data_IF_054494778871
#
_entry.id   IF_054494778871
#
_cell.length_a   1.000
_cell.length_b   1.000
_cell.length_c   1.000
_cell.angle_alpha   90.00
_cell.angle_beta   90.00
_cell.angle_gamma   90.00
#
_symmetry.space_group_name_H-M   'P 1'
#
loop_
_entity.id
_entity.type
_entity.pdbx_description
1 polymer ?
#
# COMPACT_ATOMS: atom_id res chain seq x y z
N UNK A 1 8.71 -25.10 10.29
CA UNK A 1 10.07 -25.26 9.30
C UNK A 1 9.67 -25.18 7.87
N UNK A 2 9.32 -25.73 7.26
CA UNK A 2 9.16 -25.34 5.88
C UNK A 2 8.48 -24.09 5.19
N UNK A 3 7.61 -23.80 6.00
CA UNK A 3 7.25 -22.27 5.42
C UNK A 3 8.71 -21.11 6.26
N UNK A 4 8.94 -21.45 7.20
CA UNK A 4 9.88 -20.70 7.43
C UNK A 4 11.40 -20.31 6.43
N UNK A 5 11.54 -21.71 5.99
CA UNK A 5 12.70 -21.81 4.75
C UNK A 5 11.91 -20.87 3.48
N UNK A 6 10.93 -21.34 2.94
CA UNK A 6 10.13 -20.69 1.62
C UNK A 6 10.42 -19.19 1.65
N UNK A 7 9.35 -18.73 3.18
CA UNK A 7 9.74 -17.11 3.59
C UNK A 7 10.86 -16.23 3.32
N UNK A 8 11.86 -17.53 3.89
CA UNK A 8 13.73 -17.05 3.38
C UNK A 8 13.82 -17.02 2.52
N UNK A 9 13.49 -17.61 1.46
CA UNK A 9 13.74 -17.76 -0.11
C UNK A 9 13.52 -17.00 -0.80
N UNK A 10 12.15 -16.65 -0.39
CA UNK A 10 11.30 -15.15 -1.12
C UNK A 10 11.48 -14.22 -0.87
N UNK A 11 12.19 -14.18 0.46
CA UNK A 11 12.67 -12.37 1.06
C UNK A 11 14.02 -12.41 0.19
N UNK A 12 14.56 -13.31 -0.10
CA UNK A 12 15.95 -13.08 -0.37
C UNK A 12 15.97 -12.68 -2.39
N UNK A 13 15.49 -14.21 -3.19
CA UNK A 13 14.66 -13.78 -4.43
C UNK A 13 13.99 -12.55 -4.27
N UNK A 14 13.17 -12.63 -3.77
CA UNK A 14 12.44 -10.74 -3.98
C UNK A 14 13.04 -9.82 -4.22
N UNK A 15 13.80 -9.70 -2.95
CA UNK A 15 14.85 -8.24 -2.32
C UNK A 15 15.73 -8.10 -3.76
N UNK A 16 16.54 -9.20 -4.28
CA UNK A 16 17.99 -9.18 -4.95
C UNK A 16 17.15 -8.84 -6.24
N UNK A 17 16.18 -9.68 -6.70
CA UNK A 17 15.16 -9.13 -7.86
C UNK A 17 15.17 -7.99 -8.08
N UNK A 18 14.46 -7.27 -7.12
CA UNK A 18 14.50 -5.92 -6.54
C UNK A 18 15.74 -4.81 -7.07
N UNK A 19 16.81 -5.48 -6.13
CA UNK A 19 18.06 -4.52 -6.56
C UNK A 19 18.92 -5.00 -7.77
N UNK A 20 18.54 -6.09 -8.42
CA UNK A 20 19.04 -5.92 -9.59
C UNK A 20 18.13 -5.19 -10.59
N UNK A 21 17.16 -5.51 -10.60
CA UNK A 21 16.08 -5.12 -11.37
C UNK A 21 16.43 -3.23 -11.72
N UNK A 22 16.68 -2.73 -10.41
CA UNK A 22 16.82 -0.83 -10.14
C UNK A 22 18.09 -0.75 -11.91
N UNK A 23 16.91 0.26 -12.46
CA UNK A 23 18.05 0.78 -13.80
C UNK A 23 17.10 2.23 -13.86
N UNK A 24 17.94 3.75 -13.85
CA UNK A 24 17.56 4.73 -14.16
C UNK A 24 16.62 4.57 -15.27
N UNK A 25 15.13 4.74 -15.47
CA UNK A 25 14.70 5.27 -16.99
C UNK A 25 14.44 6.52 -17.43
N UNK A 26 15.10 6.54 -18.96
CA UNK A 26 15.13 8.13 -19.59
C UNK A 26 13.04 8.51 -19.90
N UNK A 27 12.83 9.60 -19.44
CA UNK A 27 11.56 9.59 -19.35
C UNK A 27 11.07 10.63 -17.95
N UNK A 28 12.30 11.22 -17.53
CA UNK A 28 12.14 11.66 -15.80
C UNK A 28 12.31 12.73 -16.44
N UNK A 29 11.27 13.64 -16.17
CA UNK A 29 11.19 15.26 -16.70
C UNK A 29 12.81 16.15 -16.55
N UNK A 30 13.13 16.86 -17.06
CA UNK A 30 14.53 17.56 -16.71
C UNK A 30 14.40 18.22 -15.36
N UNK A 31 15.60 18.68 -15.11
CA UNK A 31 15.57 20.03 -14.14
C UNK A 31 14.89 20.95 -14.79
N UNK A 32 14.15 22.31 -14.19
CA UNK A 32 13.83 22.98 -14.62
C UNK A 32 12.69 23.69 -14.03
N UNK A 33 11.95 25.28 -14.65
CA UNK A 33 11.35 26.12 -14.22
C UNK A 33 10.17 25.36 -15.12
N UNK A 34 8.87 25.51 -14.66
CA UNK A 34 7.80 24.39 -14.69
C UNK A 34 6.53 25.81 -14.39
N UNK A 35 5.16 25.72 -15.37
CA UNK A 35 4.30 26.21 -14.30
C UNK A 35 4.03 26.04 -12.92
N UNK A 36 4.02 26.86 -12.32
CA UNK A 36 3.72 26.38 -10.75
C UNK A 36 2.00 25.30 -10.62
N UNK A 37 2.08 24.25 -9.81
CA UNK A 37 0.95 23.62 -9.98
C UNK A 37 0.23 23.56 -8.68
N UNK A 38 0.57 24.56 -7.84
CA UNK A 38 0.13 25.30 -6.89
C UNK A 38 -0.72 26.38 -7.13
N UNK A 39 -0.08 27.05 -7.83
CA UNK A 39 -0.81 28.49 -7.94
C UNK A 39 -1.82 28.66 -9.24
N UNK A 40 -2.79 29.52 -9.29
CA UNK A 40 -3.36 29.56 -10.69
C UNK A 40 -3.06 31.29 -11.03
N UNK A 41 -1.87 31.93 -10.25
CA UNK A 41 -0.94 33.14 -11.01
C UNK A 41 -0.16 32.63 -11.41
N UNK A 42 0.47 33.72 -12.82
CA UNK A 42 1.56 33.59 -13.92
C UNK A 42 2.78 33.54 -12.98
N UNK A 43 2.80 31.89 -12.36
CA UNK A 43 4.19 31.84 -11.17
C UNK A 43 4.80 30.50 -11.88
N UNK A 44 6.27 30.49 -12.26
CA UNK A 44 6.87 28.73 -11.86
C UNK A 44 7.59 28.35 -11.19
N UNK A 45 7.89 27.18 -10.67
CA UNK A 45 8.63 26.55 -9.67
C UNK A 45 9.37 25.52 -10.36
N UNK A 46 10.58 25.53 -9.74
CA UNK A 46 11.92 24.55 -10.07
C UNK A 46 11.39 23.04 -9.56
N UNK A 47 11.22 22.03 -10.54
CA UNK A 47 11.45 20.61 -10.75
C UNK A 47 12.96 20.55 -10.89
N UNK A 48 12.85 19.74 -9.64
CA UNK A 48 14.73 19.28 -9.51
C UNK A 48 14.85 18.04 -10.15
N UNK A 49 14.13 17.34 -11.39
CA UNK A 49 14.24 16.06 -11.62
C UNK A 49 13.45 15.12 -10.72
N UNK A 50 13.35 15.32 -9.61
CA UNK A 50 12.30 14.17 -9.14
C UNK A 50 11.14 14.49 -7.87
N UNK A 51 10.89 15.99 -7.76
CA UNK A 51 10.11 16.16 -6.90
C UNK A 51 10.28 18.23 -6.85
N UNK A 52 9.26 18.79 -6.73
CA UNK A 52 9.04 19.86 -6.72
C UNK A 52 9.28 20.49 -5.53
N UNK A 53 10.29 21.92 -5.73
CA UNK A 53 11.06 22.30 -4.74
C UNK A 53 10.33 23.82 -3.48
N UNK A 54 10.86 23.75 -3.16
CA UNK A 54 10.14 25.48 -2.71
C UNK A 54 10.61 26.76 -3.63
N UNK A 55 11.49 26.36 -4.71
CA UNK A 55 12.49 27.63 -5.30
C UNK A 55 11.00 27.81 -6.18
N UNK A 56 10.64 29.58 -6.40
CA UNK A 56 9.47 29.90 -7.05
C UNK A 56 10.09 31.25 -7.79
N UNK A 57 9.47 31.34 -8.77
CA UNK A 57 10.10 32.77 -9.94
C UNK A 57 8.76 33.27 -10.57
N UNK A 58 8.53 34.48 -10.77
CA UNK A 58 7.71 35.06 -11.62
C UNK A 58 7.63 34.15 -13.17
N UNK A 59 6.72 33.82 -13.57
CA UNK A 59 6.72 33.02 -14.85
C UNK A 59 5.15 33.17 -15.50
N UNK A 60 5.45 33.24 -16.91
CA UNK A 60 4.30 32.90 -17.90
C UNK A 60 4.44 31.68 -19.10
N UNK A 61 3.53 30.64 -18.74
CA UNK A 61 2.42 30.70 -18.77
C UNK A 61 1.63 30.28 -17.42
N UNK A 62 0.40 30.68 -16.88
CA UNK A 62 -0.18 30.04 -15.71
C UNK A 62 -0.34 28.61 -15.89
N UNK A 63 0.15 27.91 -14.37
CA UNK A 63 -0.01 26.35 -15.16
C UNK A 63 -1.58 26.11 -15.46
N UNK A 64 -1.62 24.87 -16.55
CA UNK A 64 -2.83 24.48 -16.71
C UNK A 64 -3.57 23.84 -15.95
N UNK A 65 -3.80 23.92 -14.55
CA UNK A 65 -4.58 23.23 -13.98
C UNK A 65 -6.02 22.47 -14.46
N UNK A 66 -6.27 21.30 -15.09
CA UNK A 66 -7.19 20.71 -15.14
C UNK A 66 -8.74 21.28 -14.86
N UNK A 67 -9.50 21.46 -15.69
CA UNK A 67 -11.27 22.09 -14.91
C UNK A 67 -11.72 20.80 -16.18
N UNK A 68 -12.03 19.96 -14.98
CA UNK A 68 -12.69 18.43 -15.14
C UNK A 68 -11.79 17.55 -16.55
N UNK A 69 -12.37 16.64 -16.51
CA UNK A 69 -11.27 15.32 -16.75
C UNK A 69 -10.93 15.33 -18.19
N UNK A 70 -9.94 15.43 -18.90
CA UNK A 70 -9.58 15.24 -20.20
C UNK A 70 -9.29 13.84 -20.46
N UNK A 71 -9.68 12.76 -20.80
CA UNK A 71 -9.78 11.47 -20.87
C UNK A 71 -10.91 10.32 -20.21
N UNK A 72 -10.25 8.71 -20.85
CA UNK A 72 -11.21 8.17 -20.15
C UNK A 72 -11.05 7.59 -18.91
N UNK A 73 -11.78 7.92 -17.72
CA UNK A 73 -11.24 7.57 -16.40
C UNK A 73 -11.21 6.13 -16.05
N UNK A 74 -12.03 5.28 -16.76
CA UNK A 74 -11.88 3.81 -17.04
C UNK A 74 -10.18 3.43 -18.12
N UNK A 75 -9.89 3.21 -17.43
CA UNK A 75 -8.25 2.85 -18.11
C UNK A 75 -8.37 1.33 -18.03
N UNK A 76 -6.67 0.85 -18.46
CA UNK A 76 -6.72 -0.68 -18.19
C UNK A 76 -6.75 -1.48 -17.20
N UNK A 77 -6.80 -0.69 -15.46
CA UNK A 77 -6.59 -0.49 -14.19
C UNK A 77 -8.08 -1.36 -13.82
N UNK A 78 -8.84 -0.75 -14.69
CA UNK A 78 -10.27 -1.12 -14.13
C UNK A 78 -10.65 -2.91 -14.93
N UNK A 79 -9.72 -3.32 -16.22
CA UNK A 79 -10.08 -4.46 -16.88
C UNK A 79 -9.47 -5.71 -15.43
N UNK A 80 -8.54 -4.90 -14.65
CA UNK A 80 -7.90 -6.04 -14.31
C UNK A 80 -8.96 -6.03 -12.69
N UNK A 81 -9.23 -5.05 -12.45
CA UNK A 81 -10.17 -5.19 -11.24
C UNK A 81 -11.73 -5.90 -11.48
N UNK A 82 -12.17 -5.59 -12.78
CA UNK A 82 -13.18 -6.47 -13.18
C UNK A 82 -12.89 -8.38 -13.39
N UNK A 83 -11.33 -8.42 -13.95
CA UNK A 83 -11.30 -9.90 -14.10
C UNK A 83 -11.10 -10.13 -12.34
N UNK A 84 -10.32 -9.51 -11.61
CA UNK A 84 -10.05 -9.92 -9.93
C UNK A 84 -11.63 -9.94 -9.67
N UNK A 85 -12.62 -9.45 -9.37
CA UNK A 85 -14.03 -10.10 -9.61
C UNK A 85 -14.46 -11.09 -9.73
N UNK A 86 -14.27 -11.22 -10.86
CA UNK A 86 -14.61 -12.73 -11.50
C UNK A 86 -13.92 -13.83 -10.98
N UNK A 87 -12.44 -13.85 -11.16
CA UNK A 87 -11.60 -14.68 -9.93
C UNK A 87 -12.26 -15.10 -8.75
N UNK A 88 -12.33 -14.51 -7.85
CA UNK A 88 -13.10 -13.93 -6.44
C UNK A 88 -14.27 -15.01 -6.99
N UNK A 89 -15.44 -14.31 -7.67
CA UNK A 89 -16.76 -15.01 -7.56
C UNK A 89 -16.69 -16.57 -8.14
N UNK A 90 -15.88 -16.41 -8.98
CA UNK A 90 -15.75 -18.16 -9.86
C UNK A 90 -15.26 -18.95 -8.91
N UNK A 91 -13.99 -18.50 -8.45
CA UNK A 91 -13.70 -19.34 -7.15
C UNK A 91 -14.08 -19.45 -6.09
N UNK A 92 -14.85 -18.89 -5.27
CA UNK A 92 -16.35 -19.25 -4.54
C UNK A 92 -17.27 -20.16 -4.75
N UNK A 93 -17.62 -20.02 -6.04
CA UNK A 93 -18.65 -20.75 -6.43
C UNK A 93 -18.08 -22.43 -6.45
N UNK A 94 -16.77 -22.43 -7.25
CA UNK A 94 -15.98 -23.90 -7.17
C UNK A 94 -15.94 -24.28 -5.44
N UNK A 95 -15.45 -23.10 -4.63
CA UNK A 95 -15.34 -23.61 -3.77
C UNK A 95 -16.08 -24.34 -2.76
N UNK A 96 -17.18 -23.33 -3.09
CA UNK A 96 -18.90 -23.96 -2.38
C UNK A 96 -19.31 -25.19 -2.58
N UNK A 97 -18.87 -25.14 -4.28
CA UNK A 97 -19.57 -27.05 -4.53
C UNK A 97 -18.02 -28.29 -4.69
N UNK A 98 -17.31 -27.50 -3.89
CA UNK A 98 -16.18 -28.96 -3.91
C UNK A 98 -15.62 -29.04 -2.24
N UNK A 99 -16.10 -28.18 -1.28
CA UNK A 99 -15.71 -28.04 -0.35
C UNK A 99 -13.83 -27.67 -0.12
N UNK A 100 -13.30 -27.58 -1.00
CA UNK A 100 -11.36 -27.39 -1.56
C UNK A 100 -11.02 -26.71 -1.19
N UNK A 101 -10.39 -25.99 0.09
CA UNK A 101 -9.69 -24.99 0.59
C UNK A 101 -8.68 -24.24 -0.23
N UNK A 102 -8.27 -25.64 -1.36
CA UNK A 102 -6.86 -24.79 -1.92
C UNK A 102 -7.63 -24.16 -3.24
N UNK A 103 -9.00 -24.64 -3.28
CA UNK A 103 -9.71 -23.20 -4.59
C UNK A 103 -9.40 -22.44 -4.14
N UNK A 104 -9.88 -21.52 -2.77
CA UNK A 104 -10.31 -20.56 -2.59
C UNK A 104 -9.33 -19.92 -2.04
N UNK A 105 -8.20 -20.48 -1.50
CA UNK A 105 -6.56 -19.82 -1.03
C UNK A 105 -6.07 -19.39 -2.69
N UNK A 106 -6.25 -19.93 -3.82
CA UNK A 106 -5.88 -19.83 -5.15
C UNK A 106 -6.60 -18.58 -5.57
N UNK A 107 -8.03 -19.08 -4.99
CA UNK A 107 -9.06 -17.32 -5.73
C UNK A 107 -9.02 -16.75 -4.95
N UNK A 108 -8.24 -16.20 -3.70
CA UNK A 108 -8.04 -15.12 -2.61
C UNK A 108 -7.10 -14.63 -3.56
N UNK A 109 -5.47 -15.56 -3.84
CA UNK A 109 -4.63 -15.07 -4.14
C UNK A 109 -4.36 -14.06 -5.16
N UNK A 110 -4.88 -14.69 -5.99
CA UNK A 110 -5.14 -14.63 -7.70
C UNK A 110 -6.04 -13.28 -7.65
N UNK A 111 -6.99 -13.19 -6.87
CA UNK A 111 -8.50 -11.73 -6.64
C UNK A 111 -7.48 -10.59 -6.23
N UNK A 112 -6.84 -11.09 -5.15
CA UNK A 112 -6.27 -9.89 -4.35
C UNK A 112 -5.04 -9.05 -4.79
N UNK A 113 -4.38 -9.90 -5.51
CA UNK A 113 -3.18 -10.21 -6.51
C UNK A 113 -3.26 -9.18 -8.22
N UNK A 114 -4.79 -9.04 -8.45
CA UNK A 114 -5.25 -8.38 -9.33
C UNK A 114 -5.62 -7.39 -8.83
N UNK A 115 -6.89 -6.94 -7.53
CA UNK A 115 -6.96 -6.07 -7.33
C UNK A 115 -5.80 -5.02 -6.39
N UNK A 116 -4.55 -5.50 -6.09
CA UNK A 116 -3.45 -5.10 -6.13
C UNK A 116 -2.94 -4.29 -7.22
N UNK A 117 -2.64 -5.14 -8.47
CA UNK A 117 -2.31 -4.76 -9.58
C UNK A 117 -3.23 -3.75 -10.38
N UNK A 118 -4.50 -3.92 -9.90
CA UNK A 118 -5.21 -2.52 -10.70
C UNK A 118 -5.09 -1.25 -9.79
N UNK A 119 -5.09 -1.58 -8.61
CA UNK A 119 -4.66 -0.09 -7.96
C UNK A 119 -3.04 0.14 -7.91
N UNK A 120 -2.38 -0.33 -8.68
CA UNK A 120 -0.62 0.14 -8.94
C UNK A 120 -0.98 0.89 -10.36
N UNK A 121 -1.71 0.48 -11.01
CA UNK A 121 -1.99 0.73 -12.71
C UNK A 121 -2.51 2.22 -12.33
N UNK A 122 -3.88 2.13 -11.55
CA UNK A 122 -4.50 3.59 -11.31
C UNK A 122 -3.74 4.81 -10.75
N UNK A 123 -2.48 4.32 -9.80
CA UNK A 123 -1.20 5.30 -9.07
C UNK A 123 -0.38 5.60 -10.02
N UNK A 124 -0.07 4.24 -10.99
CA UNK A 124 1.05 4.47 -11.99
C UNK A 124 0.16 5.52 -13.26
N UNK A 125 -0.80 5.63 -13.27
CA UNK A 125 -1.34 6.61 -14.54
C UNK A 125 -1.20 8.25 -13.76
N UNK A 126 -1.53 8.41 -12.24
CA UNK A 126 -1.31 9.50 -11.56
C UNK A 126 0.15 10.01 -11.22
N UNK A 127 0.93 9.47 -11.37
CA UNK A 127 2.30 9.58 -11.14
C UNK A 127 3.81 9.69 -12.18
N UNK A 128 2.97 8.81 -13.12
CA UNK A 128 4.02 8.02 -13.89
C UNK A 128 5.24 7.29 -13.29
N UNK A 129 4.93 5.74 -12.75
CA UNK A 129 5.26 5.06 -11.75
C UNK A 129 5.80 4.44 -12.68
N UNK A 130 6.27 4.09 -14.11
CA UNK A 130 6.32 3.40 -14.89
C UNK A 130 7.98 3.99 -15.11
N UNK A 131 7.84 5.30 -15.05
CA UNK A 131 9.08 6.04 -15.44
C UNK A 131 10.52 5.99 -14.49
N UNK A 132 10.18 5.55 -13.25
CA UNK A 132 11.13 5.55 -12.04
C UNK A 132 10.85 3.98 -12.09
N UNK A 133 10.43 3.06 -12.12
CA UNK A 133 10.41 1.50 -11.40
C UNK A 133 9.25 0.53 -12.35
N UNK A 134 10.26 -0.60 -13.13
CA UNK A 134 9.42 -1.42 -13.66
C UNK A 134 8.68 -2.45 -13.38
N UNK A 135 7.72 -2.90 -13.56
CA UNK A 135 6.72 -3.68 -13.42
C UNK A 135 7.20 -4.97 -12.75
N UNK A 136 8.49 -5.63 -13.24
CA UNK A 136 9.20 -6.47 -12.79
C UNK A 136 9.66 -5.96 -11.16
N UNK A 137 10.25 -4.90 -10.93
CA UNK A 137 10.58 -4.44 -9.62
C UNK A 137 9.30 -4.75 -8.56
N UNK A 138 8.23 -4.06 -9.25
CA UNK A 138 6.86 -4.06 -8.32
C UNK A 138 6.97 -5.52 -7.61
N UNK A 139 6.49 -6.51 -8.90
CA UNK A 139 6.44 -7.93 -8.71
C UNK A 139 7.77 -8.53 -7.18
N UNK A 140 8.98 -8.16 -7.68
CA UNK A 140 9.91 -8.40 -6.84
C UNK A 140 9.95 -7.87 -5.47
N UNK A 141 9.79 -6.67 -5.56
CA UNK A 141 9.14 -5.93 -3.95
C UNK A 141 7.94 -6.72 -3.23
N UNK A 142 7.17 -6.97 -4.01
CA UNK A 142 5.65 -7.71 -3.38
C UNK A 142 6.18 -9.51 -3.05
N UNK A 143 6.92 -10.25 -3.82
CA UNK A 143 7.43 -11.70 -3.22
C UNK A 143 8.63 -11.39 -1.99
N UNK A 144 9.49 -10.49 -2.31
CA UNK A 144 10.56 -10.39 -1.48
C UNK A 144 9.44 -9.75 0.19
N UNK A 145 8.58 -9.16 0.12
CA UNK A 145 8.01 -8.61 1.08
C UNK A 145 6.78 -10.03 1.73
N UNK A 146 6.23 -10.61 0.90
CA UNK A 146 5.89 -11.82 1.26
C UNK A 146 6.08 -13.20 2.01
N UNK A 147 7.56 -13.12 1.61
CA UNK A 147 9.05 -13.71 2.24
C UNK A 147 8.83 -13.76 3.25
N UNK A 148 9.45 -11.71 4.10
CA UNK A 148 9.42 -10.96 4.70
C UNK A 148 8.28 -11.53 5.69
N UNK A 149 7.08 -11.35 5.41
CA UNK A 149 5.75 -11.95 6.31
C UNK A 149 5.79 -13.34 6.37
N UNK A 150 6.03 -13.95 5.66
CA UNK A 150 6.08 -15.58 6.64
C UNK A 150 7.15 -15.92 7.51
N UNK A 151 8.59 -15.19 7.06
CA UNK A 151 9.42 -15.44 7.75
C UNK A 151 9.54 -14.83 9.28
N UNK A 152 8.70 -13.31 9.09
CA UNK A 152 8.75 -12.44 10.68
C UNK A 152 7.82 -12.07 11.17
N UNK A 153 7.03 -11.48 10.50
CA UNK A 153 5.48 -10.95 10.93
C UNK A 153 4.60 -12.33 11.46
N UNK A 154 4.43 -12.68 10.75
CA UNK A 154 3.48 -14.21 11.24
C UNK A 154 4.12 -15.44 12.28
N UNK A 155 5.34 -15.47 12.65
CA UNK A 155 5.97 -15.68 13.67
C UNK A 155 6.11 -14.87 15.10
N UNK A 156 6.42 -14.14 14.74
CA UNK A 156 5.94 -12.78 16.01
C UNK A 156 5.03 -12.54 16.70
N UNK A 157 4.14 -12.61 15.99
CA UNK A 157 2.77 -12.42 15.67
C UNK A 157 2.02 -13.77 16.39
N UNK A 158 2.40 -14.58 16.23
CA UNK A 158 1.89 -16.00 16.07
C UNK A 158 2.56 -15.94 18.25
N UNK A 159 3.86 -15.92 18.30
CA UNK A 159 3.88 -15.86 19.72
C UNK A 159 3.87 -14.42 20.37
N UNK A 160 3.65 -13.33 20.03
CA UNK A 160 2.65 -12.92 21.10
C UNK A 160 1.62 -13.24 21.33
N UNK A 161 0.62 -13.97 20.50
CA UNK A 161 -0.41 -14.48 21.13
C UNK A 161 -0.48 -15.46 21.80
N UNK A 162 0.62 -16.38 21.83
CA UNK A 162 0.72 -17.59 22.84
C UNK A 162 1.09 -17.25 24.06
N UNK A 163 2.04 -16.30 23.89
CA UNK A 163 2.56 -15.66 25.46
C UNK A 163 1.81 -14.09 25.85
N UNK A 164 1.59 -13.42 25.55
CA UNK A 164 0.85 -12.32 25.62
C UNK A 164 -0.81 -12.40 25.67
N UNK A 165 -1.17 -13.04 24.81
CA UNK A 165 -2.64 -13.15 24.22
C UNK A 165 -2.66 -12.32 23.39
N UNK A 166 -4.23 -12.09 22.68
CA UNK A 166 -4.86 -11.82 21.40
C UNK A 166 -4.77 -10.16 21.54
N UNK A 167 -5.15 -9.57 22.49
CA UNK A 167 -5.06 -8.12 22.77
C UNK A 167 -3.79 -7.43 23.27
N UNK A 168 -2.99 -7.89 23.75
CA UNK A 168 -1.46 -7.85 23.60
C UNK A 168 -0.96 -7.61 22.17
N UNK A 169 -1.41 -8.74 20.94
CA UNK A 169 -0.67 -9.05 19.91
C UNK A 169 -1.34 -7.85 18.75
N UNK A 170 -2.61 -7.44 19.06
CA UNK A 170 -3.60 -6.67 18.18
C UNK A 170 -3.24 -5.54 19.05
N UNK A 171 -2.85 -5.30 19.76
CA UNK A 171 -2.08 -3.50 20.26
C UNK A 171 -0.96 -3.41 19.29
N UNK A 172 0.06 -4.20 19.10
CA UNK A 172 1.71 -4.64 18.90
C UNK A 172 1.30 -4.82 17.47
N UNK A 173 0.87 -5.39 16.92
CA UNK A 173 0.50 -5.87 15.62
C UNK A 173 0.89 -4.59 14.35
N UNK A 174 0.74 -3.68 14.16
CA UNK A 174 0.67 -2.34 13.53
C UNK A 174 2.18 -2.05 13.52
N UNK A 175 3.17 -2.64 14.72
CA UNK A 175 4.29 -2.24 14.89
C UNK A 175 5.57 -3.27 14.29
N UNK A 176 5.00 -4.14 14.36
CA UNK A 176 5.54 -5.78 13.96
C UNK A 176 5.27 -5.98 12.57
N UNK A 177 3.82 -5.93 11.38
CA UNK A 177 3.63 -5.85 10.71
C UNK A 177 4.05 -4.86 9.54
N UNK A 178 3.84 -3.32 9.93
CA UNK A 178 4.48 -2.18 9.16
C UNK A 178 5.91 -2.29 9.15
N UNK A 179 6.68 -2.55 10.07
CA UNK A 179 8.14 -3.42 10.35
C UNK A 179 8.44 -3.72 9.48
N UNK A 180 7.93 -5.00 9.37
CA UNK A 180 8.45 -6.57 8.35
C UNK A 180 7.88 -5.56 7.26
N UNK A 181 7.13 -5.06 6.91
CA UNK A 181 6.47 -4.52 5.53
C UNK A 181 7.56 -3.78 4.88
N UNK A 182 8.10 -2.72 5.41
CA UNK A 182 9.28 -1.63 5.08
C UNK A 182 10.62 -2.47 4.81
N UNK A 183 10.74 -3.98 5.44
CA UNK A 183 12.28 -4.17 5.68
C UNK A 183 12.77 -3.92 3.84
N UNK A 184 12.02 -4.60 3.32
CA UNK A 184 12.67 -4.34 1.28
C UNK A 184 13.11 -3.04 0.87
N UNK A 185 11.86 -2.21 1.42
CA UNK A 185 11.63 -0.82 0.63
C UNK A 185 13.12 -0.45 1.58
N UNK A 186 13.09 -0.05 2.59
CA UNK A 186 14.44 0.36 3.57
C UNK A 186 15.24 -0.24 2.84
N UNK A 187 15.56 -1.62 3.01
CA UNK A 187 17.22 -2.18 2.52
C UNK A 187 17.20 -1.65 1.25
N UNK A 188 16.59 -1.92 0.13
CA UNK A 188 16.81 -1.29 -1.03
C UNK A 188 17.46 0.29 -1.02
N UNK A 189 16.73 1.11 -0.02
CA UNK A 189 17.19 2.27 0.22
C UNK A 189 18.41 2.84 0.73
N UNK A 190 18.68 2.03 1.39
CA UNK A 190 19.98 1.91 2.27
C UNK A 190 20.92 1.45 1.48
N UNK A 191 20.75 0.76 0.35
CA UNK A 191 21.62 0.18 -0.38
C UNK A 191 21.66 0.81 -2.07
N UNK A 192 21.17 2.29 -1.81
CA UNK A 192 21.14 3.34 -2.66
C UNK A 192 20.39 3.15 -3.60
N UNK A 193 19.40 2.36 -3.73
CA UNK A 193 18.45 2.03 -4.74
C UNK A 193 16.98 2.80 -4.30
N UNK A 194 16.08 3.21 -5.21
CA UNK A 194 14.86 3.62 -4.99
C UNK A 194 14.70 4.95 -4.53
N UNK A 195 16.13 6.12 -4.56
CA UNK A 195 15.84 6.72 -3.85
C UNK A 195 14.64 8.27 -4.29
N UNK A 196 14.74 8.10 -5.83
CA UNK A 196 13.36 8.99 -5.86
C UNK A 196 11.75 8.99 -5.20
N UNK A 197 11.56 9.63 -5.02
CA UNK A 197 10.32 9.77 -3.93
C UNK A 197 8.65 9.18 -4.79
N UNK A 198 9.21 8.81 -6.19
CA UNK A 198 7.87 8.32 -7.23
C UNK A 198 8.54 6.70 -6.49
N UNK A 199 9.57 6.42 -6.64
CA UNK A 199 10.09 5.16 -6.70
C UNK A 199 10.04 4.27 -5.21
N UNK A 200 10.23 5.50 -4.20
CA UNK A 200 9.63 4.75 -3.26
C UNK A 200 8.49 4.67 -2.55
N UNK A 201 7.21 5.24 -3.69
CA UNK A 201 6.05 5.19 -3.35
C UNK A 201 5.71 3.99 -4.05
N UNK A 202 6.01 3.52 -4.82
CA UNK A 202 5.83 2.44 -6.17
C UNK A 202 6.42 1.33 -5.20
N UNK A 203 7.56 0.87 -4.68
CA UNK A 203 7.89 -0.17 -4.08
C UNK A 203 7.12 0.35 -2.56
N UNK A 204 7.13 0.90 -1.74
CA UNK A 204 6.13 1.17 -0.67
C UNK A 204 4.51 0.43 -0.84
N UNK A 205 3.81 0.67 -2.08
CA UNK A 205 3.06 0.21 -2.53
C UNK A 205 2.76 -1.38 -2.61
N UNK A 206 4.23 -1.46 -3.50
CA UNK A 206 4.50 -2.87 -3.95
C UNK A 206 4.30 -4.12 -2.88
N UNK A 207 5.53 -3.57 -1.23
CA UNK A 207 5.63 -4.34 -0.05
C UNK A 207 4.17 -4.66 0.31
N UNK A 208 3.56 -3.25 0.63
CA UNK A 208 2.04 -3.27 0.92
C UNK A 208 0.97 -4.48 0.22
N UNK A 209 1.13 -4.48 -0.77
CA UNK A 209 0.90 -5.63 -1.77
C UNK A 209 0.72 -6.89 -1.46
N UNK A 210 2.35 -7.24 -1.05
CA UNK A 210 2.73 -8.22 -0.84
C UNK A 210 2.56 -8.93 0.30
N UNK A 211 2.25 -8.20 0.98
CA UNK A 211 1.82 -8.23 2.64
C UNK A 211 0.25 -8.73 2.54
N UNK A 212 -0.59 -7.85 2.05
CA UNK A 212 -1.62 -7.98 1.89
C UNK A 212 -2.41 -9.40 1.11
N UNK A 213 -1.17 -10.02 -0.13
CA UNK A 213 -1.58 -11.18 -1.25
C UNK A 213 -1.35 -11.99 0.35
N UNK A 214 0.00 -11.75 0.69
CA UNK A 214 -0.01 -13.43 1.39
C UNK A 214 -0.75 -13.53 2.89
N UNK A 215 -1.62 -12.32 3.35
CA UNK A 215 -2.28 -12.27 4.66
C UNK A 215 -3.63 -12.65 4.37
N UNK A 216 -4.26 -12.11 2.91
CA UNK A 216 -5.42 -12.57 2.64
C UNK A 216 -5.34 -13.94 1.93
N UNK A 217 -4.66 -15.17 1.48
CA UNK A 217 -4.29 -15.89 1.53
C UNK A 217 -4.55 -16.86 2.46
N UNK A 218 -3.45 -16.40 3.48
CA UNK A 218 -3.63 -17.39 4.75
C UNK A 218 -4.46 -17.36 5.61
N UNK A 219 -5.78 -15.94 5.62
CA UNK A 219 -6.76 -15.99 6.01
C UNK A 219 -7.93 -17.19 5.45
N UNK A 220 -7.82 -17.58 4.31
CA UNK A 220 -8.32 -17.98 3.72
C UNK A 220 -8.20 -19.89 3.84
N UNK A 221 -7.12 -19.89 4.07
CA UNK A 221 -6.71 -21.09 5.55
C UNK A 221 -7.68 -21.23 6.51
N UNK A 222 -7.24 -20.27 7.03
CA UNK A 222 -7.41 -20.36 8.75
C UNK A 222 -9.00 -20.30 8.90
N UNK A 223 -9.67 -19.82 8.29
CA UNK A 223 -10.85 -19.40 8.07
C UNK A 223 -11.54 -20.83 8.12
N UNK A 224 -11.48 -21.32 6.90
CA UNK A 224 -11.55 -22.50 6.52
C UNK A 224 -11.45 -23.88 7.55
N UNK A 225 -10.30 -23.73 8.02
CA UNK A 225 -10.09 -24.65 9.18
C UNK A 225 -10.44 -24.77 10.68
N UNK A 226 -10.95 -23.16 10.73
CA UNK A 226 -10.71 -22.72 12.00
C UNK A 226 -9.79 -22.68 12.86
N UNK A 227 -8.99 -22.07 12.36
CA UNK A 227 -7.28 -22.68 13.32
C UNK A 227 -6.97 -20.76 12.99
N UNK A 228 -7.92 -20.20 12.72
CA UNK A 228 -7.72 -18.43 12.61
C UNK A 228 -7.80 -17.93 14.19
N UNK A 229 -7.16 -16.59 14.80
CA UNK A 229 -6.97 -16.22 15.99
C UNK A 229 -8.26 -15.97 16.50
N UNK A 230 -8.67 -16.13 17.37
CA UNK A 230 -10.35 -16.39 18.19
C UNK A 230 -10.52 -14.68 19.07
N UNK A 231 -10.51 -13.56 18.41
CA UNK A 231 -10.48 -12.28 18.98
C UNK A 231 -11.50 -11.83 19.56
N UNK A 232 -12.51 -13.06 20.25
CA UNK A 232 -13.70 -12.58 21.06
C UNK A 232 -13.43 -13.97 22.30
N UNK A 233 -12.37 -14.94 22.24
CA UNK A 233 -12.91 -15.72 22.84
C UNK A 233 -14.23 -16.75 22.90
N UNK A 234 -15.61 -16.38 22.14
CA UNK A 234 -16.36 -17.07 21.99
C UNK A 234 -16.63 -18.69 21.01
N UNK A 235 -17.15 -19.37 21.35
CA UNK A 235 -17.25 -20.62 20.79
C UNK A 235 -17.21 -20.79 19.33
N UNK A 236 -16.58 -21.77 18.98
CA UNK A 236 -15.79 -22.66 17.74
C UNK A 236 -16.32 -21.98 16.72
N UNK A 237 -15.39 -20.74 15.97
CA UNK A 237 -16.09 -20.01 14.74
C UNK A 237 -16.37 -21.71 13.49
N UNK A 238 -17.85 -21.37 13.31
CA UNK A 238 -18.57 -22.12 12.69
C UNK A 238 -17.86 -21.90 10.96
N UNK A 239 -16.82 -22.66 10.79
CA UNK A 239 -16.20 -22.74 9.29
C UNK A 239 -16.64 -23.23 8.16
N UNK A 240 -18.57 -22.33 8.20
CA UNK A 240 -18.96 -22.85 7.14
C UNK A 240 -18.36 -22.41 5.56
N UNK A 241 -18.09 -23.08 4.30
CA UNK A 241 -18.08 -22.51 3.17
C UNK A 241 -18.74 -21.21 2.84
N UNK A 242 -19.80 -20.52 3.10
CA UNK A 242 -20.00 -19.47 3.03
C UNK A 242 -19.45 -18.16 4.18
N UNK A 243 -19.32 -18.40 5.51
CA UNK A 243 -18.58 -17.83 6.20
C UNK A 243 -16.94 -17.40 5.91
N UNK A 244 -16.65 -18.36 4.85
CA UNK A 244 -15.13 -18.04 4.54
C UNK A 244 -15.43 -17.48 3.41
N UNK A 245 -16.48 -17.90 2.44
CA UNK A 245 -16.70 -16.57 1.13
C UNK A 245 -16.63 -15.24 1.13
N UNK A 246 -17.65 -15.10 2.55
CA UNK A 246 -17.82 -13.62 3.08
C UNK A 246 -16.55 -12.77 3.59
N UNK A 247 -16.03 -13.39 4.26
CA UNK A 247 -14.32 -13.22 4.96
C UNK A 247 -13.95 -12.70 4.22
N UNK A 248 -13.43 -13.76 2.46
CA UNK A 248 -12.38 -13.51 1.90
C UNK A 248 -13.16 -11.91 1.33
N UNK A 249 -14.23 -11.92 0.29
CA UNK A 249 -14.87 -10.66 -0.07
C UNK A 249 -14.57 -9.61 1.07
N UNK A 250 -15.20 -9.62 2.17
CA UNK A 250 -14.89 -8.47 3.07
C UNK A 250 -13.44 -8.16 3.22
N UNK A 251 -12.47 -9.45 3.48
CA UNK A 251 -10.78 -8.84 3.31
C UNK A 251 -10.51 -8.34 2.02
N UNK A 252 -10.52 -8.66 0.70
CA UNK A 252 -10.01 -8.58 -0.31
C UNK A 252 -10.83 -6.99 -1.22
N UNK A 253 -12.02 -6.50 -0.36
CA UNK A 253 -12.41 -5.25 -0.89
C UNK A 253 -12.36 -4.36 0.41
N UNK A 254 -11.75 -4.57 1.68
CA UNK A 254 -11.84 -3.73 2.64
C UNK A 254 -10.72 -3.14 3.48
N UNK A 255 -10.54 -4.69 3.90
CA UNK A 255 -9.11 -4.88 4.98
C UNK A 255 -8.01 -4.81 4.69
N UNK A 256 -7.74 -5.39 3.69
CA UNK A 256 -6.54 -6.27 2.89
C UNK A 256 -5.67 -4.76 2.38
N UNK A 257 -6.81 -4.06 1.70
CA UNK A 257 -6.42 -2.47 0.91
C UNK A 257 -5.72 -1.62 1.97
N UNK A 258 -5.79 -1.45 3.34
CA UNK A 258 -5.78 -0.73 4.44
C UNK A 258 -3.79 -0.99 4.24
N UNK A 259 -3.78 -2.17 3.98
CA UNK A 259 -2.29 -2.41 4.20
C UNK A 259 -1.16 -2.10 3.06
N UNK A 260 -1.18 -1.68 2.08
CA UNK A 260 -0.86 -0.89 1.19
C UNK A 260 -1.18 0.77 0.97
N UNK A 261 -2.10 0.99 1.45
CA UNK A 261 -2.57 2.51 2.00
C UNK A 261 -1.39 3.00 2.94
N UNK A 262 -1.20 2.18 3.89
CA UNK A 262 -0.78 2.44 4.95
C UNK A 262 0.69 2.49 4.87
N UNK A 263 1.39 1.02 4.34
CA UNK A 263 2.35 1.30 3.83
C UNK A 263 3.22 2.65 2.79
N UNK A 264 2.29 2.64 1.63
CA UNK A 264 2.03 3.61 0.52
C UNK A 264 2.55 4.88 1.31
N UNK A 265 1.76 5.37 1.94
CA UNK A 265 1.52 6.79 2.83
C UNK A 265 2.86 6.54 3.43
N UNK A 266 3.15 5.66 4.06
CA UNK A 266 4.74 5.52 5.20
C UNK A 266 5.94 6.19 3.77
N UNK A 267 5.76 5.17 3.20
CA UNK A 267 6.97 5.93 2.27
C UNK A 267 6.82 6.99 0.94
N UNK A 268 5.41 7.25 0.84
CA UNK A 268 5.28 8.50 0.13
C UNK A 268 5.79 9.57 1.21
N UNK A 269 5.78 9.78 2.39
CA UNK A 269 6.28 10.68 3.52
C UNK A 269 7.61 10.59 3.49
N UNK A 270 7.96 9.41 3.93
CA UNK A 270 10.11 9.45 4.38
C UNK A 270 10.46 9.26 3.07
N UNK A 271 10.50 8.88 2.19
CA UNK A 271 10.98 9.39 0.80
C UNK A 271 11.04 10.28 0.06
N UNK A 272 10.10 11.01 0.67
CA UNK A 272 9.66 13.11 -0.11
C UNK A 272 10.70 13.68 1.42
N UNK A 273 10.54 13.00 2.39
CA UNK A 273 11.43 14.07 3.44
C UNK A 273 12.74 13.73 3.52
N UNK A 274 13.14 12.86 3.27
CA UNK A 274 14.52 12.15 3.27
C UNK A 274 15.03 12.72 1.58
N UNK A 275 14.56 12.95 0.72
CA UNK A 275 14.67 13.53 -0.83
C UNK A 275 14.97 15.13 -0.95
N UNK A 276 13.99 15.40 -0.14
CA UNK A 276 14.18 17.50 0.37
C UNK A 276 14.68 17.60 1.06
N UNK A 277 15.28 17.06 2.43
CA UNK A 277 16.19 17.42 3.24
C UNK A 277 16.85 16.98 3.66
N UNK A 278 17.03 15.85 3.56
CA UNK A 278 18.01 14.82 3.81
C UNK A 278 18.27 14.42 5.33
N UNK A 279 19.17 14.44 6.15
CA UNK A 279 19.03 13.56 7.37
C UNK A 279 18.45 14.80 8.18
N UNK A 280 17.70 16.44 8.08
CA UNK A 280 17.07 16.95 9.01
C UNK A 280 15.45 16.15 8.49
N UNK A 281 15.41 15.41 7.07
CA UNK A 281 13.89 15.01 7.08
C UNK A 281 13.76 13.41 8.21
N UNK A 282 14.42 13.09 8.61
CA UNK A 282 14.45 11.56 9.52
C UNK A 282 13.69 11.77 10.52
N UNK A 283 13.10 12.77 11.25
CA UNK A 283 12.14 12.97 12.65
C UNK A 283 10.79 12.84 12.10
N UNK A 284 10.70 13.90 10.91
CA UNK A 284 9.48 13.66 10.06
C UNK A 284 8.83 12.37 9.12
N UNK A 285 10.22 11.72 9.08
CA UNK A 285 10.17 10.32 7.98
C UNK A 285 9.60 9.16 8.67
N UNK A 286 10.55 8.87 10.49
CA UNK A 286 9.86 8.52 11.42
C UNK A 286 8.42 8.51 11.85
N UNK A 287 8.30 10.44 12.10
CA UNK A 287 6.91 10.31 12.50
C UNK A 287 5.85 9.90 11.57
N UNK A 288 6.27 9.82 10.54
CA UNK A 288 4.99 9.16 9.51
C UNK A 288 4.85 7.94 9.38
N UNK A 289 5.90 7.02 9.72
CA UNK A 289 6.07 5.92 9.98
C UNK A 289 5.18 5.30 11.30
N UNK A 290 5.29 5.62 12.49
CA UNK A 290 5.38 5.30 13.79
C UNK A 290 3.58 5.54 13.47
N UNK A 291 2.95 6.83 13.01
CA UNK A 291 1.71 7.44 13.11
C UNK A 291 1.16 6.03 12.32
N UNK A 292 1.26 5.12 11.36
CA UNK A 292 0.74 3.97 10.33
C UNK A 292 0.72 3.04 10.88
N UNK A 293 1.91 2.72 12.02
CA UNK A 293 2.24 1.82 12.85
C UNK A 293 1.13 1.55 13.90
N UNK A 294 0.52 2.98 14.81
CA UNK A 294 -0.28 3.42 15.28
C UNK A 294 -1.65 2.72 14.88
N UNK A 295 -1.98 3.87 14.09
CA UNK A 295 -2.98 3.96 13.10
C UNK A 295 -3.56 2.21 13.00
N UNK A 296 -2.55 1.41 12.11
CA UNK A 296 -2.68 -0.20 12.12
C UNK A 296 -2.86 -1.01 13.78
N UNK A 297 -2.12 -0.59 14.52
CA UNK A 297 -2.56 -1.41 15.59
C UNK A 297 -4.02 -1.01 16.53
N UNK A 298 -4.35 0.67 15.84
CA UNK A 298 -5.43 0.62 16.70
C UNK A 298 -6.63 -0.13 15.76
N UNK A 299 -6.80 -0.26 14.21
CA UNK A 299 -7.69 -0.42 13.99
C UNK A 299 -7.82 -2.34 13.94
N UNK A 300 -6.95 -3.10 14.39
CA UNK A 300 -6.75 -4.73 14.60
C UNK A 300 -6.85 -4.62 15.83
N UNK A 301 -6.70 -3.85 16.93
CA UNK A 301 -7.36 -3.90 18.42
C UNK A 301 -8.67 -3.43 18.40
N UNK A 302 -9.66 -2.96 17.31
CA UNK A 302 -11.15 -2.54 16.93
C UNK A 302 -11.15 -3.54 17.11
N UNK A 303 -10.79 -5.40 16.57
CA UNK A 303 -11.54 -6.51 16.24
C UNK A 303 -11.90 -7.14 17.76
N UNK A 304 -11.09 -6.86 18.38
CA UNK A 304 -11.01 -7.50 20.10
C UNK A 304 -11.69 -6.36 21.38
N UNK A 305 -12.02 -5.06 20.57
CA UNK A 305 -12.74 -3.74 21.46
C UNK A 305 -14.40 -4.38 21.76
N UNK A 306 -14.90 -4.64 20.83
CA UNK A 306 -16.27 -4.98 21.16
C UNK A 306 -17.14 -6.25 20.91
N UNK A 307 -16.62 -7.26 21.47
CA UNK A 307 -16.62 -8.78 21.17
C UNK A 307 -17.83 -8.87 22.21
N UNK A 308 -18.70 -8.05 23.60
CA UNK A 308 -19.52 -8.10 23.78
C UNK A 308 -20.58 -7.32 23.24
N UNK A 309 -20.37 -6.70 22.28
CA UNK A 309 -21.62 -5.34 21.60
C UNK A 309 -21.79 -5.83 20.01
N UNK A 310 -22.54 -6.72 19.70
CA UNK A 310 -23.16 -7.24 18.15
C UNK A 310 -22.76 -5.41 17.46
N UNK A 311 -23.77 -4.16 18.15
CA UNK A 311 -24.29 -3.36 17.67
C UNK A 311 -22.97 -2.27 17.49
N UNK A 312 -21.75 -2.31 18.47
CA UNK A 312 -20.50 -1.75 18.26
C UNK A 312 -20.04 -2.82 17.24
N UNK A 313 -19.71 -3.80 17.17
CA UNK A 313 -19.21 -4.45 16.23
C UNK A 313 -19.39 -4.38 15.06
N UNK A 314 -21.08 -3.81 14.64
CA UNK A 314 -21.20 -3.59 13.16
C UNK A 314 -20.90 -2.04 13.04
N UNK A 315 -20.69 -1.09 13.69
CA UNK A 315 -20.13 0.16 14.31
C UNK A 315 -18.96 0.07 13.67
N UNK A 316 -17.96 -0.38 14.22
CA UNK A 316 -16.47 -0.87 13.63
C UNK A 316 -16.75 -0.94 12.62
N UNK A 317 -17.09 -2.24 11.36
CA UNK A 317 -17.07 -2.48 10.31
C UNK A 317 -17.65 -1.25 9.36
N UNK A 318 -18.44 -0.70 9.39
CA UNK A 318 -18.74 1.10 8.69
C UNK A 318 -17.57 1.95 8.86
N UNK A 319 -16.98 2.04 10.66
CA UNK A 319 -16.27 2.95 10.56
C UNK A 319 -14.71 2.30 9.59
N UNK A 320 -14.46 1.07 9.67
CA UNK A 320 -13.36 0.56 8.91
C UNK A 320 -13.91 0.91 7.12
N UNK A 321 -15.11 1.12 6.58
CA UNK A 321 -15.02 1.67 5.36
C UNK A 321 -14.92 3.11 5.20
N UNK A 322 -15.21 4.21 6.26
CA UNK A 322 -14.39 5.60 6.49
C UNK A 322 -12.68 5.70 6.38
N UNK A 323 -12.71 4.69 7.80
CA UNK A 323 -10.70 4.74 7.55
C UNK A 323 -10.69 4.04 6.22
N UNK A 324 -10.68 3.60 5.01
CA UNK A 324 -10.42 3.12 3.78
C UNK A 324 -10.32 4.47 3.20
N UNK A 325 -11.46 5.04 2.95
CA UNK A 325 -11.01 6.37 2.51
C UNK A 325 -10.72 7.42 2.72
N UNK A 326 -10.30 7.70 4.70
CA UNK A 326 -9.58 8.29 4.81
C UNK A 326 -8.03 7.94 4.59
N UNK A 327 -7.71 6.83 5.07
CA UNK A 327 -6.67 6.92 4.26
C UNK A 327 -6.21 6.97 2.60
N UNK A 328 -7.19 6.53 2.02
CA UNK A 328 -6.99 6.61 0.73
C UNK A 328 -6.90 8.20 0.68
N UNK A 329 -7.60 9.06 0.99
CA UNK A 329 -7.64 10.59 0.89
C UNK A 329 -6.05 11.35 1.22
N UNK A 330 -6.01 10.91 2.09
CA UNK A 330 -4.34 11.10 3.02
C UNK A 330 -3.23 10.47 2.39
N UNK A 331 -3.11 9.17 1.71
CA UNK A 331 -2.25 8.76 0.99
C UNK A 331 -2.02 9.85 -0.65
N UNK A 332 -3.11 9.94 -1.12
CA UNK A 332 -3.42 10.54 -2.41
C UNK A 332 -2.84 12.01 -1.88
N UNK A 333 -3.24 12.66 -1.22
CA UNK A 333 -2.92 13.64 -0.85
C UNK A 333 -1.18 13.84 -0.44
N UNK A 334 -0.62 12.98 0.25
CA UNK A 334 0.58 13.30 0.00
C UNK A 334 1.41 12.43 -1.35
N UNK A 335 1.07 11.72 -2.13
CA UNK A 335 1.55 10.59 -3.41
C UNK A 335 1.33 11.93 -4.26
N UNK A 336 0.18 12.91 -4.44
CA UNK A 336 0.44 14.16 -5.73
C UNK A 336 1.42 15.20 -5.50
N UNK A 337 1.92 15.35 -4.12
CA UNK A 337 2.86 16.12 -4.28
C UNK A 337 4.53 15.54 -5.26
N UNK A 338 4.10 14.27 -5.74
CA UNK A 338 5.30 13.29 -6.68
C UNK A 338 5.02 13.62 -7.96
N UNK A 339 3.72 14.43 -8.39
CA UNK A 339 3.13 14.56 -9.55
C UNK A 339 4.03 15.24 -10.47
N UNK A 340 4.81 14.45 -11.84
CA UNK A 340 5.70 15.21 -12.80
C UNK A 340 5.46 16.38 -13.78
N UNK A 341 5.93 16.96 -13.73
CA UNK A 341 5.46 18.92 -14.46
C UNK A 341 4.70 18.43 -15.52
N UNK A 342 4.64 17.65 -16.48
CA UNK A 342 4.45 16.74 -17.68
C UNK A 342 2.67 16.49 -17.63
N UNK A 343 2.46 16.29 -15.98
CA UNK A 343 1.51 15.53 -15.89
C UNK A 343 0.26 16.67 -15.05
N UNK A 344 0.83 17.92 -14.90
CA UNK A 344 0.14 18.40 -13.79
C UNK A 344 -1.56 19.17 -14.66
N UNK A 345 -1.67 18.96 -16.06
CA UNK A 345 -2.96 19.33 -16.54
C UNK A 345 -3.87 17.74 -17.34
N UNK A 346 -3.22 16.90 -17.05
CA UNK A 346 -3.44 15.47 -17.44
C UNK A 346 -3.79 14.88 -16.06
N UNK A 347 -3.92 14.72 -15.13
CA UNK A 347 -4.07 14.09 -14.33
C UNK A 347 -5.46 14.06 -14.00
N UNK A 348 -5.99 13.91 -12.63
CA UNK A 348 -7.31 14.44 -12.07
C UNK A 348 -7.05 15.03 -11.21
N UNK A 349 -8.24 16.46 -11.08
CA UNK A 349 -7.98 16.87 -9.92
C UNK A 349 -7.54 16.96 -9.00
N UNK A 350 -7.79 16.00 -8.10
CA UNK A 350 -7.78 15.44 -6.64
C UNK A 350 -6.31 15.14 -6.97
N UNK A 351 -5.60 14.80 -7.95
CA UNK A 351 -3.92 14.24 -7.79
C UNK A 351 -3.30 15.63 -8.41
N UNK A 352 -3.53 16.67 -8.68
CA UNK A 352 -2.98 17.74 -8.79
C UNK A 352 -1.80 18.43 -8.03
N UNK A 353 -0.78 18.58 -7.76
CA UNK A 353 -0.21 18.49 -6.84
C UNK A 353 -0.52 20.31 -6.15
N UNK A 354 -0.40 20.48 -4.09
CA UNK A 354 -0.81 21.07 -3.59
C UNK A 354 -0.24 21.45 -2.13
N UNK A 355 0.01 22.65 -1.41
CA UNK A 355 1.01 22.98 -0.62
C UNK A 355 2.13 22.51 -0.62
N UNK A 356 2.67 22.74 -1.66
CA UNK A 356 4.31 22.30 -1.57
C UNK A 356 5.02 23.04 -1.46
N UNK A 357 6.32 22.98 -0.71
CA UNK A 357 7.32 23.62 0.11
C UNK A 357 7.04 24.95 -0.51
N UNK A 358 7.27 25.82 0.65
CA UNK A 358 7.76 26.96 0.74
C UNK A 358 8.85 27.44 0.44
N UNK A 359 9.41 28.41 -0.49
CA UNK A 359 10.78 29.00 -0.37
C UNK A 359 11.40 29.30 0.79
N UNK A 360 12.21 28.48 1.59
CA UNK A 360 12.54 28.71 3.33
C UNK A 360 14.28 29.01 2.25
N UNK A 361 14.75 30.50 2.63
CA UNK A 361 15.62 30.89 2.04
C UNK A 361 16.84 30.02 2.42
N UNK A 362 17.73 29.48 1.91
CA UNK A 362 18.93 29.14 2.66
C UNK A 362 19.89 29.62 3.15
#
# INVERSE_FOLDING_TARGET
MALVVVGAILFVAGTSGAFFAARRRDGVPAAGWYPDPSTRAARQRFWDGRAWTGQVADGDPAAARGRHFRGRFWGPWAWYLLGSIVVLMGGSVLYQATGNIHVMALASLLGMGGVCWAFYGFVDRQLALHDVVRPVTVLAVAVGTSGAVILIAANINSWIIDEDGIVTATAWVGVVEEGTKLLVPLLLFALGRYRDPRAGLAVGLASGFGFAITETTQYAYATATASGPNFCGTDVVDATPSAVVQEQIFRVFTVSPLHWLWTGLAAAIAWRLWHLYGGRGTWGALGGIALVMVVHSLNDSSATAFCDNPAASTGAVVLRWVLLVVMYVVFRAWARKSVPPGLVGVVSRGWVPRRLPRNRGW
#
